data_IF_204112763238
#
_entry.id   IF_204112763238
#
_cell.length_a   1.000
_cell.length_b   1.000
_cell.length_c   1.000
_cell.angle_alpha   90.00
_cell.angle_beta   90.00
_cell.angle_gamma   90.00
#
_symmetry.space_group_name_H-M   'P 1'
#
loop_
_entity.id
_entity.type
_entity.pdbx_description
1 polymer ?
#
# COMPACT_ATOMS: atom_id res chain seq x y z
N UNK A 1 -14.03 8.54 -7.21
CA UNK A 1 -13.26 8.73 -8.43
C UNK A 1 -11.81 8.03 -8.63
N UNK A 2 -10.92 8.63 -9.47
CA UNK A 2 -9.42 7.29 -9.52
C UNK A 2 -8.80 8.11 -8.32
N UNK A 3 -8.14 6.57 -7.81
CA UNK A 3 -7.26 6.44 -6.37
C UNK A 3 -7.85 7.13 -5.21
N UNK A 4 -9.24 7.07 -4.77
CA UNK A 4 -10.13 7.31 -3.84
C UNK A 4 -10.68 6.31 -3.08
N UNK A 5 -10.23 5.31 -3.31
CA UNK A 5 -10.97 4.31 -2.62
C UNK A 5 -10.49 3.74 -1.30
N UNK A 6 -11.02 3.33 -0.22
CA UNK A 6 -10.49 2.98 1.07
C UNK A 6 -8.93 2.32 0.80
N UNK A 7 -8.15 2.78 1.54
CA UNK A 7 -6.61 2.62 2.24
C UNK A 7 -6.88 0.97 2.96
N UNK A 8 -5.73 0.23 2.04
CA UNK A 8 -5.46 -0.96 2.60
C UNK A 8 -4.64 -1.39 3.47
N UNK A 9 -3.22 -1.21 2.90
CA UNK A 9 -2.21 -1.21 3.30
C UNK A 9 -1.51 0.31 3.07
N UNK A 10 -0.62 0.51 3.53
CA UNK A 10 0.74 1.38 3.34
C UNK A 10 1.88 1.55 3.71
N UNK A 11 2.81 1.52 2.68
CA UNK A 11 4.59 1.23 3.17
C UNK A 11 4.97 2.61 3.18
N UNK A 12 6.48 3.12 3.46
CA UNK A 12 7.09 3.79 3.72
C UNK A 12 8.12 3.75 2.76
N UNK A 13 8.79 4.88 2.26
CA UNK A 13 10.15 5.01 1.37
C UNK A 13 10.97 6.27 1.85
N UNK A 14 12.05 6.45 2.32
CA UNK A 14 12.81 7.40 2.75
C UNK A 14 13.35 8.44 1.35
N UNK A 15 13.20 9.74 1.75
CA UNK A 15 13.43 10.46 0.69
C UNK A 15 14.62 10.97 0.92
N UNK A 16 15.62 11.45 -0.05
CA UNK A 16 16.74 11.54 0.23
C UNK A 16 17.45 13.02 -0.31
N UNK A 17 18.32 13.75 0.17
CA UNK A 17 18.97 14.59 -0.92
C UNK A 17 19.17 14.49 -2.39
N UNK A 18 19.51 13.22 -2.60
CA UNK A 18 19.52 13.01 -4.18
C UNK A 18 18.27 12.74 -4.93
N UNK A 19 16.84 12.80 -3.96
CA UNK A 19 15.80 12.35 -5.05
C UNK A 19 15.18 13.64 -5.23
N UNK A 20 15.95 14.56 -6.22
CA UNK A 20 15.63 15.90 -6.67
C UNK A 20 14.27 15.37 -8.02
N UNK A 21 13.84 16.39 -8.58
CA UNK A 21 12.69 16.50 -9.43
C UNK A 21 13.74 15.90 -11.08
N UNK A 22 14.96 16.64 -11.12
CA UNK A 22 15.88 16.12 -12.07
C UNK A 22 16.16 14.52 -12.05
N UNK A 23 16.42 13.79 -10.54
CA UNK A 23 16.69 12.76 -10.14
C UNK A 23 15.74 11.70 -9.83
N UNK A 24 14.14 12.10 -10.12
CA UNK A 24 12.84 11.48 -8.98
C UNK A 24 12.98 9.89 -9.10
N UNK A 25 13.46 9.17 -10.61
CA UNK A 25 13.66 8.41 -11.06
C UNK A 25 14.25 6.90 -10.43
N UNK A 26 15.27 7.21 -9.03
CA UNK A 26 16.00 6.65 -8.26
C UNK A 26 14.78 6.42 -7.23
N UNK A 27 14.01 7.28 -6.77
CA UNK A 27 12.71 7.67 -5.68
C UNK A 27 11.39 6.86 -6.04
N UNK A 28 11.49 7.02 -7.47
CA UNK A 28 10.16 5.88 -7.70
C UNK A 28 10.81 4.40 -8.29
N UNK A 29 11.78 4.20 -8.76
CA UNK A 29 12.25 2.92 -8.65
C UNK A 29 11.96 1.95 -6.73
N UNK A 30 12.23 3.02 -6.13
CA UNK A 30 11.99 2.33 -4.74
C UNK A 30 10.93 2.84 -4.04
N UNK A 31 10.06 3.56 -4.44
CA UNK A 31 8.51 3.32 -4.49
C UNK A 31 8.19 2.08 -4.96
N UNK A 32 8.40 1.96 -6.30
CA UNK A 32 8.08 0.48 -6.63
C UNK A 32 8.07 -0.96 -6.17
N UNK A 33 9.68 -0.97 -5.34
CA UNK A 33 10.17 -2.10 -4.46
C UNK A 33 9.02 -2.48 -3.21
N UNK A 34 8.69 -1.41 -2.85
CA UNK A 34 8.29 -1.10 -1.76
C UNK A 34 6.34 -1.65 -2.24
N UNK A 35 6.15 -0.98 -3.15
CA UNK A 35 4.94 -1.12 -3.61
C UNK A 35 4.59 -2.88 -4.09
N UNK A 36 5.30 -3.41 -4.94
CA UNK A 36 5.65 -4.28 -5.11
C UNK A 36 5.22 -5.56 -3.71
N UNK A 37 5.57 -5.40 -2.65
CA UNK A 37 5.44 -6.25 -1.69
C UNK A 37 4.47 -6.35 -1.09
N UNK A 38 4.19 -4.94 -0.50
CA UNK A 38 2.97 -4.22 -0.46
C UNK A 38 1.99 -4.70 -0.34
N UNK A 39 1.56 -4.75 -1.61
CA UNK A 39 0.71 -5.48 -2.66
C UNK A 39 0.55 -6.94 -2.23
N UNK A 40 1.44 -7.82 -2.50
CA UNK A 40 1.13 -9.28 -2.80
C UNK A 40 1.09 -9.31 -1.16
N UNK A 41 1.61 -9.06 -0.13
CA UNK A 41 0.96 -8.92 1.27
C UNK A 41 -0.45 -8.71 1.26
N UNK A 42 -0.61 -7.81 0.89
CA UNK A 42 -1.92 -7.08 1.26
C UNK A 42 -3.42 -8.09 0.72
N UNK A 43 -3.02 -8.62 -0.52
CA UNK A 43 -3.57 -9.37 -1.45
C UNK A 43 -3.42 -10.66 -1.04
N UNK A 44 -2.35 -11.46 -0.30
CA UNK A 44 -2.61 -12.58 0.56
C UNK A 44 -3.29 -12.49 1.79
N UNK A 45 -3.59 -11.75 2.64
CA UNK A 45 -4.06 -11.35 3.82
C UNK A 45 -5.46 -11.25 3.69
N UNK A 46 -5.84 -10.62 2.02
CA UNK A 46 -7.11 -10.45 1.78
C UNK A 46 -7.73 -11.83 1.74
N UNK A 47 -6.92 -12.40 0.76
CA UNK A 47 -7.29 -13.98 0.27
C UNK A 47 -7.00 -14.68 1.63
N UNK A 48 -6.74 -14.61 2.42
CA UNK A 48 -6.72 -15.79 3.27
C UNK A 48 -7.61 -15.47 4.98
N UNK A 49 -7.41 -14.10 5.15
CA UNK A 49 -7.86 -13.93 6.38
C UNK A 49 -9.28 -12.96 6.37
N UNK A 50 -9.77 -12.62 5.26
CA UNK A 50 -10.76 -12.28 4.66
C UNK A 50 -10.35 -10.32 5.19
N UNK A 51 -11.77 -9.77 4.69
CA UNK A 51 -11.46 -8.32 5.47
C UNK A 51 -13.00 -7.67 5.45
N UNK A 52 -13.40 -6.67 6.26
CA UNK A 52 -14.36 -5.64 6.55
C UNK A 52 -14.19 -4.39 5.95
N UNK A 53 -15.28 -3.78 5.39
CA UNK A 53 -15.16 -2.30 4.99
C UNK A 53 -16.22 -1.40 5.95
N UNK A 54 -15.52 -0.54 6.55
CA UNK A 54 -16.97 0.43 7.54
C UNK A 54 -16.23 1.91 6.82
N UNK A 55 -17.77 2.23 6.20
CA UNK A 55 -17.05 3.72 5.77
C UNK A 55 -16.18 3.83 4.52
N UNK A 56 -14.80 4.36 5.32
CA UNK A 56 -13.57 4.50 4.48
C UNK A 56 -12.57 3.31 5.05
N UNK A 57 -12.70 2.86 5.72
CA UNK A 57 -11.69 1.86 6.41
C UNK A 57 -12.07 0.42 6.40
N UNK A 58 -10.92 0.22 6.06
CA UNK A 58 -9.87 -1.32 5.82
C UNK A 58 -10.00 -2.09 7.10
N UNK A 59 -10.64 -3.35 7.35
CA UNK A 59 -10.34 -4.24 8.65
C UNK A 59 -9.80 -5.20 8.03
N UNK A 60 -8.38 -5.78 8.17
CA UNK A 60 -7.46 -7.11 7.97
C UNK A 60 -8.21 -7.86 8.72
N UNK A 61 -8.34 -9.25 8.72
CA UNK A 61 -8.50 -10.37 9.52
C UNK A 61 -10.17 -11.05 9.91
N UNK A 62 -9.93 -11.71 10.17
CA UNK A 62 -11.12 -12.98 10.28
C UNK A 62 -12.31 -12.35 11.17
N UNK A 63 -13.27 -12.10 10.21
CA UNK A 63 -14.66 -11.04 10.94
C UNK A 63 -15.29 -13.03 11.20
N UNK A 64 -15.74 -12.93 12.29
CA UNK A 64 -16.27 -13.82 13.35
C UNK A 64 -16.54 -13.47 14.90
N UNK A 65 -17.37 -13.17 15.64
CA UNK A 65 -18.73 -13.52 15.22
C UNK A 65 -19.55 -11.56 15.89
#
# INVERSE_FOLDING_TARGET
>A
GVDTGPIIAQGVVEVTEEDTPEGEAALHERIKEVERTLLVEAVGRIARDGHRIEGRKVHLGHVGE
#
